data_IF_973123851449
#
_entry.id   IF_973123851449
#
_cell.length_a   1.000
_cell.length_b   1.000
_cell.length_c   1.000
_cell.angle_alpha   90.00
_cell.angle_beta   90.00
_cell.angle_gamma   90.00
#
_symmetry.space_group_name_H-M   'P 1'
#
loop_
_entity.id
_entity.type
_entity.pdbx_description
1 polymer ?
#
# COMPACT_ATOMS: atom_id res chain seq x y z
N UNK A 1 2.87 19.15 -13.65
CA UNK A 1 3.78 19.61 -12.43
C UNK A 1 5.38 19.27 -12.72
N UNK A 2 6.20 19.62 -12.31
CA UNK A 2 7.57 19.38 -11.88
C UNK A 2 7.88 19.19 -10.61
N UNK A 3 8.35 17.39 -11.38
CA UNK A 3 8.36 16.68 -9.89
C UNK A 3 10.18 16.63 -9.06
N UNK A 4 9.99 16.07 -8.04
CA UNK A 4 11.11 16.82 -7.05
C UNK A 4 12.32 16.23 -7.75
N UNK A 5 12.16 14.80 -8.11
CA UNK A 5 13.45 14.09 -9.09
C UNK A 5 14.21 14.77 -10.40
N UNK A 6 12.83 16.16 -10.54
CA UNK A 6 13.67 16.24 -11.75
C UNK A 6 14.25 18.05 -11.70
N UNK A 7 14.52 18.24 -10.44
CA UNK A 7 14.63 19.78 -9.65
C UNK A 7 16.15 19.37 -9.52
N UNK A 8 16.55 20.65 -9.72
CA UNK A 8 18.05 21.09 -9.75
C UNK A 8 18.22 22.25 -9.22
N UNK A 9 20.12 22.38 -8.17
CA UNK A 9 20.21 23.25 -7.81
C UNK A 9 20.34 24.95 -8.89
N UNK A 10 19.87 25.82 -8.10
CA UNK A 10 19.18 27.17 -8.53
C UNK A 10 17.68 27.03 -9.23
N UNK A 11 17.01 25.74 -9.82
CA UNK A 11 15.96 25.97 -10.05
C UNK A 11 14.89 26.58 -9.30
N UNK A 12 13.92 27.80 -9.94
CA UNK A 12 12.73 28.35 -9.32
C UNK A 12 11.28 27.50 -9.28
N UNK A 13 11.02 26.96 -8.17
CA UNK A 13 9.95 26.22 -7.97
C UNK A 13 8.72 26.69 -7.82
N UNK A 14 7.55 26.78 -8.88
CA UNK A 14 6.58 27.10 -8.00
C UNK A 14 5.10 25.93 -8.43
N UNK A 15 4.92 25.27 -7.73
CA UNK A 15 4.43 23.82 -7.38
C UNK A 15 4.12 23.20 -6.05
N UNK A 16 2.65 22.40 -6.51
CA UNK A 16 2.30 21.81 -5.10
C UNK A 16 2.74 20.75 -4.49
N UNK A 17 2.96 20.52 -3.43
CA UNK A 17 3.58 19.49 -2.54
C UNK A 17 2.48 18.95 -1.34
N UNK A 18 3.05 17.40 -1.43
CA UNK A 18 2.44 16.80 0.20
C UNK A 18 3.67 17.72 1.14
N UNK A 19 3.40 18.35 2.52
CA UNK A 19 3.78 18.65 3.22
C UNK A 19 3.62 17.74 4.38
N UNK A 20 4.75 16.88 4.19
CA UNK A 20 5.00 15.06 4.93
C UNK A 20 4.93 15.50 6.77
N UNK A 21 6.19 16.65 6.57
CA UNK A 21 6.48 16.84 8.08
C UNK A 21 6.24 18.53 8.42
N UNK A 22 6.11 19.13 9.30
CA UNK A 22 6.35 20.34 10.18
C UNK A 22 6.83 20.46 11.31
N UNK A 23 7.84 20.84 11.10
CA UNK A 23 8.69 21.35 12.24
C UNK A 23 9.19 22.37 12.87
N UNK A 24 8.66 23.39 13.91
CA UNK A 24 9.15 24.84 13.93
C UNK A 24 10.73 24.72 14.33
N UNK A 25 11.08 25.41 14.20
CA UNK A 25 13.00 25.60 14.89
C UNK A 25 13.20 27.38 14.79
N UNK A 26 14.61 26.82 15.73
CA UNK A 26 14.59 28.63 15.63
C UNK A 26 16.16 28.49 15.23
N UNK A 27 16.45 29.45 14.15
CA UNK A 27 18.10 29.58 14.12
C UNK A 27 19.15 30.14 15.39
N UNK A 28 20.14 30.08 14.64
CA UNK A 28 21.53 30.69 15.57
C UNK A 28 21.29 32.34 15.74
N UNK A 29 20.30 32.77 15.32
CA UNK A 29 20.11 34.38 15.25
C UNK A 29 18.83 34.57 16.04
N UNK A 30 18.79 33.04 16.67
CA UNK A 30 17.33 33.86 17.31
C UNK A 30 15.61 33.58 16.63
N UNK A 31 15.94 33.65 15.54
CA UNK A 31 14.52 33.64 14.54
C UNK A 31 13.75 32.43 14.20
N UNK A 32 12.43 32.57 14.18
CA UNK A 32 11.71 31.68 13.97
C UNK A 32 11.68 31.03 12.90
N UNK A 33 11.52 29.61 12.36
CA UNK A 33 11.69 29.09 10.29
C UNK A 33 10.58 28.09 10.63
N UNK A 34 9.87 27.42 9.46
CA UNK A 34 9.60 26.09 9.43
C UNK A 34 11.00 25.01 8.48
N UNK A 35 11.48 24.09 9.24
CA UNK A 35 11.34 22.44 8.71
C UNK A 35 10.56 22.03 7.82
N UNK A 36 10.34 21.82 6.66
CA UNK A 36 9.28 20.81 5.92
C UNK A 36 10.17 19.44 5.44
N UNK A 37 9.11 18.59 5.02
CA UNK A 37 9.43 17.45 4.70
C UNK A 37 8.35 17.55 3.29
N UNK A 38 8.92 17.49 1.87
CA UNK A 38 8.11 17.74 1.06
C UNK A 38 7.99 16.54 0.10
N UNK A 39 6.90 15.89 -0.06
CA UNK A 39 7.04 15.19 -1.18
C UNK A 39 5.91 15.04 -2.24
N UNK A 40 6.71 13.99 -3.57
CA UNK A 40 5.92 13.72 -4.46
C UNK A 40 6.24 12.14 -4.45
N UNK A 41 5.20 12.11 -5.90
CA UNK A 41 5.44 10.27 -6.49
C UNK A 41 6.90 10.07 -6.32
N UNK A 42 7.65 10.70 -6.95
CA UNK A 42 8.64 10.58 -7.07
C UNK A 42 10.15 10.87 -6.60
N UNK A 43 9.48 11.15 -4.96
CA UNK A 43 10.87 11.45 -3.69
C UNK A 43 9.98 12.55 -2.94
N UNK A 44 10.89 12.64 -1.77
CA UNK A 44 11.21 13.67 -0.92
C UNK A 44 12.26 14.56 -0.93
N UNK A 45 12.27 16.25 -0.58
CA UNK A 45 13.05 17.29 -0.28
C UNK A 45 12.64 18.09 0.71
N UNK A 46 13.35 18.74 1.03
CA UNK A 46 13.81 19.54 2.61
C UNK A 46 13.54 20.47 2.13
N UNK A 47 12.35 21.32 3.04
CA UNK A 47 11.99 22.52 3.04
C UNK A 47 12.62 23.65 3.91
N UNK A 48 12.45 25.11 4.01
CA UNK A 48 12.90 25.80 4.47
C UNK A 48 12.36 27.07 4.31
N UNK A 49 11.53 27.45 5.24
CA UNK A 49 10.81 28.47 5.67
C UNK A 49 11.80 29.84 6.73
N UNK A 50 12.45 30.24 5.94
CA UNK A 50 13.44 31.18 7.04
C UNK A 50 12.40 32.59 7.55
N UNK A 51 12.07 32.92 6.59
CA UNK A 51 11.28 34.54 7.18
C UNK A 51 9.96 33.80 7.63
N UNK A 52 9.33 33.80 8.04
CA UNK A 52 7.68 33.81 8.46
C UNK A 52 6.81 35.08 8.49
N UNK A 53 6.24 35.16 7.04
CA UNK A 53 5.88 36.50 6.99
C UNK A 53 4.14 36.16 6.49
N UNK A 54 3.53 37.30 5.82
CA UNK A 54 2.39 37.38 5.33
C UNK A 54 1.95 36.18 4.10
N UNK A 55 3.00 36.04 3.78
CA UNK A 55 3.07 35.29 2.35
C UNK A 55 3.63 33.83 2.53
N UNK A 56 3.61 33.31 4.05
CA UNK A 56 3.31 32.07 4.28
C UNK A 56 1.56 32.27 5.02
N UNK A 57 1.01 30.95 4.30
CA UNK A 57 -0.30 30.66 4.95
C UNK A 57 -0.78 29.97 5.94
N UNK A 58 -1.36 29.94 6.25
CA UNK A 58 -2.09 28.09 7.48
C UNK A 58 -2.05 26.98 6.53
N UNK A 59 -1.10 26.45 6.94
CA UNK A 59 -1.10 24.75 6.52
C UNK A 59 -0.72 23.85 7.85
N UNK A 60 -0.62 23.12 7.83
CA UNK A 60 -0.59 21.49 8.93
C UNK A 60 0.19 20.69 7.75
N UNK A 61 1.04 19.67 8.77
CA UNK A 61 1.98 18.65 8.24
C UNK A 61 0.07 17.49 7.93
N UNK A 62 0.55 16.91 6.16
CA UNK A 62 -0.28 16.27 5.53
C UNK A 62 -1.10 17.28 4.54
N UNK A 63 -0.55 18.54 4.45
CA UNK A 63 -1.54 19.01 3.55
C UNK A 63 -1.00 19.46 2.27
N UNK A 64 -2.15 19.08 1.42
CA UNK A 64 -1.30 19.37 -0.44
C UNK A 64 -1.12 20.88 -0.15
N UNK A 65 0.33 21.51 -0.35
CA UNK A 65 0.75 22.82 -0.17
C UNK A 65 1.16 23.70 -1.80
N UNK A 66 0.91 24.34 -2.58
CA UNK A 66 1.75 25.38 -3.52
C UNK A 66 2.66 26.31 -2.81
N UNK A 67 4.14 25.79 -2.82
CA UNK A 67 5.23 26.67 -2.73
C UNK A 67 6.06 27.45 -3.76
N UNK A 68 6.35 28.65 -3.53
CA UNK A 68 7.05 29.08 -4.18
C UNK A 68 8.84 29.05 -3.84
N UNK A 69 9.68 28.91 -4.50
CA UNK A 69 10.98 28.99 -3.99
C UNK A 69 11.76 28.68 -4.56
N UNK A 70 13.58 28.56 -4.11
CA UNK A 70 14.02 28.09 -5.03
C UNK A 70 15.01 26.98 -4.59
N UNK A 71 15.33 26.26 -5.47
CA UNK A 71 16.17 25.00 -4.86
C UNK A 71 17.62 25.23 -4.65
N UNK A 72 18.11 24.62 -3.59
CA UNK A 72 19.65 25.30 -3.75
C UNK A 72 20.38 23.83 -2.74
N UNK A 73 21.77 23.79 -2.57
CA UNK A 73 22.26 22.51 -1.96
C UNK A 73 22.48 22.85 -0.86
N UNK A 74 22.81 21.97 0.36
CA UNK A 74 22.87 21.49 1.82
C UNK A 74 23.75 20.29 2.09
N UNK A 75 25.51 20.52 2.52
CA UNK A 75 25.82 19.29 2.68
C UNK A 75 25.86 18.52 1.19
N UNK A 76 25.24 18.78 -0.39
CA UNK A 76 25.23 17.84 -1.34
C UNK A 76 23.88 17.30 -1.82
N UNK A 77 23.09 17.57 -0.73
CA UNK A 77 21.93 17.36 -1.23
C UNK A 77 21.05 18.35 -1.38
N UNK A 78 19.74 18.64 -2.48
CA UNK A 78 18.93 19.27 -2.70
C UNK A 78 17.92 20.12 -1.32
N UNK A 79 18.01 21.04 -1.62
CA UNK A 79 16.85 21.67 -0.27
C UNK A 79 16.03 22.71 -0.97
N UNK A 80 14.75 23.05 -1.12
CA UNK A 80 14.26 23.92 -0.92
C UNK A 80 13.78 25.19 -0.17
N UNK A 81 14.64 26.27 -0.51
CA UNK A 81 14.18 27.38 -0.05
C UNK A 81 13.16 28.60 -0.29
N UNK A 82 11.86 28.13 1.09
CA UNK A 82 10.68 28.68 0.53
C UNK A 82 10.02 30.14 1.11
N UNK A 83 9.51 31.27 0.24
CA UNK A 83 9.46 32.15 0.20
C UNK A 83 7.75 32.37 0.55
N UNK A 84 7.18 31.32 -0.57
CA UNK A 84 5.26 31.65 -0.29
C UNK A 84 4.82 30.12 -0.15
N UNK A 85 4.12 30.00 0.83
CA UNK A 85 3.37 28.83 0.85
C UNK A 85 1.76 29.26 0.81
N UNK A 86 0.59 28.52 0.58
CA UNK A 86 -0.69 28.37 0.80
C UNK A 86 -0.94 27.16 0.64
N UNK A 87 -2.49 26.66 1.43
CA UNK A 87 -2.74 25.24 1.13
C UNK A 87 -3.33 25.25 -0.93
N UNK A 88 -3.63 24.38 -1.12
CA UNK A 88 -4.22 23.91 -1.74
C UNK A 88 -5.59 23.57 -2.30
N UNK A 89 -6.56 23.73 -2.79
CA UNK A 89 -7.54 23.55 -3.09
C UNK A 89 -8.05 22.45 -3.84
N UNK A 90 -9.36 21.52 -3.19
CA UNK A 90 -9.22 20.56 -3.92
C UNK A 90 -9.75 20.68 -5.23
N UNK A 91 -9.44 19.71 -6.53
CA UNK A 91 -9.53 20.01 -7.93
C UNK A 91 -8.06 20.61 -8.69
N UNK A 92 -6.90 21.40 -7.77
CA UNK A 92 -5.91 21.73 -8.04
C UNK A 92 -4.89 20.89 -8.13
N UNK A 93 -5.35 19.56 -7.77
CA UNK A 93 -3.77 18.58 -7.79
C UNK A 93 -4.83 17.13 -7.65
N UNK A 94 -3.61 15.82 -7.94
CA UNK A 94 -4.19 14.55 -8.25
C UNK A 94 -3.28 13.85 -7.17
N UNK A 95 -3.87 13.41 -6.37
CA UNK A 95 -3.28 12.35 -5.29
C UNK A 95 -2.45 11.81 -5.71
N UNK A 96 -2.33 10.77 -7.18
CA UNK A 96 -1.55 10.03 -7.65
C UNK A 96 0.03 10.83 -8.10
N UNK A 97 -0.07 11.78 -8.10
CA UNK A 97 0.98 12.71 -8.11
C UNK A 97 2.30 12.81 -7.14
N UNK A 98 1.74 12.66 -5.97
CA UNK A 98 1.75 12.91 -4.53
C UNK A 98 2.32 11.49 -4.03
N UNK A 99 1.83 10.41 -4.17
CA UNK A 99 2.01 9.09 -3.82
C UNK A 99 2.27 7.85 -4.73
N UNK A 100 3.43 7.06 -3.59
CA UNK A 100 3.93 5.93 -5.31
C UNK A 100 2.64 5.47 -5.60
N UNK A 101 1.84 5.30 -7.25
CA UNK A 101 0.71 4.19 -6.84
C UNK A 101 1.16 3.12 -7.93
N UNK A 102 0.85 2.06 -8.43
CA UNK A 102 0.90 1.03 -8.82
C UNK A 102 1.14 1.68 -10.45
N UNK A 103 1.85 0.45 -11.31
CA UNK A 103 1.66 0.99 -12.70
C UNK A 103 0.79 0.38 -13.59
N UNK A 104 0.08 -0.54 -12.80
CA UNK A 104 -1.14 -1.03 -13.60
C UNK A 104 -2.65 -0.63 -13.72
N UNK A 105 -3.00 -0.72 -14.46
CA UNK A 105 -4.61 -0.16 -14.44
C UNK A 105 -5.29 -1.17 -13.33
N UNK A 106 -5.81 -0.10 -12.43
CA UNK A 106 -6.58 -0.67 -11.15
C UNK A 106 -7.85 -1.21 -11.57
N UNK A 107 -8.20 -0.27 -12.28
CA UNK A 107 -9.75 -0.90 -13.13
C UNK A 107 -9.78 -1.91 -13.97
N UNK A 108 -8.85 -2.13 -14.39
CA UNK A 108 -8.10 -2.97 -15.35
C UNK A 108 -8.09 -4.55 -14.11
N UNK A 109 -7.83 -4.23 -12.97
CA UNK A 109 -7.19 -5.11 -12.50
C UNK A 109 -8.85 -5.63 -11.11
N UNK A 110 -9.59 -4.76 -11.05
CA UNK A 110 -10.78 -4.89 -10.40
C UNK A 110 -11.72 -5.29 -11.27
N UNK A 111 -11.46 -5.30 -12.61
CA UNK A 111 -12.64 -6.01 -13.72
C UNK A 111 -12.01 -7.69 -13.76
N UNK A 112 -10.60 -7.95 -13.02
CA UNK A 112 -10.30 -9.39 -13.36
C UNK A 112 -10.74 -10.18 -12.39
N UNK A 113 -10.65 -9.43 -11.12
CA UNK A 113 -11.03 -10.17 -9.82
C UNK A 113 -12.58 -10.04 -9.95
N UNK A 114 -13.02 -9.24 -10.32
CA UNK A 114 -14.75 -9.69 -10.69
C UNK A 114 -14.93 -10.86 -11.48
N UNK A 115 -14.01 -10.60 -12.77
CA UNK A 115 -14.26 -12.27 -13.53
C UNK A 115 -13.57 -13.38 -12.70
N UNK A 116 -13.11 -13.23 -11.83
CA UNK A 116 -12.50 -15.03 -10.79
C UNK A 116 -13.70 -15.12 -10.17
N UNK A 117 -14.34 -13.94 -9.57
CA UNK A 117 -15.60 -14.45 -8.42
C UNK A 117 -16.34 -14.77 -9.46
N UNK A 118 -16.72 -14.60 -10.76
CA UNK A 118 -17.83 -15.08 -11.82
C UNK A 118 -17.69 -16.23 -12.16
N UNK A 119 -16.80 -16.95 -12.17
CA UNK A 119 -16.08 -18.04 -12.12
C UNK A 119 -16.18 -19.23 -11.02
N UNK A 120 -16.50 -19.30 -10.21
CA UNK A 120 -16.76 -19.49 -8.83
C UNK A 120 -17.92 -20.35 -8.96
N UNK A 121 -17.78 -21.73 -8.52
CA UNK A 121 -19.40 -22.58 -8.87
C UNK A 121 -19.91 -22.68 -7.46
N UNK A 122 -18.60 -22.55 -6.20
CA UNK A 122 -19.38 -22.60 -4.91
C UNK A 122 -20.42 -21.23 -4.75
N UNK A 123 -21.77 -21.98 -4.74
CA UNK A 123 -22.97 -20.40 -4.10
C UNK A 123 -22.42 -19.60 -3.34
N UNK A 124 -22.34 -20.27 -2.32
CA UNK A 124 -21.96 -19.75 -0.63
C UNK A 124 -20.55 -18.90 -0.86
N UNK A 125 -19.48 -19.09 -1.41
CA UNK A 125 -18.26 -18.42 -1.69
C UNK A 125 -18.31 -17.64 -2.55
N UNK A 126 -19.38 -17.43 -3.30
CA UNK A 126 -19.64 -16.57 -4.67
C UNK A 126 -20.49 -15.23 -3.72
N UNK A 127 -21.26 -16.07 -3.50
CA UNK A 127 -22.42 -14.90 -2.78
C UNK A 127 -21.31 -13.94 -1.77
N UNK A 128 -20.44 -14.87 -0.79
CA UNK A 128 -19.85 -13.81 0.25
C UNK A 128 -18.62 -13.18 -0.54
N UNK A 129 -18.18 -13.95 -2.37
CA UNK A 129 -17.22 -12.66 -2.62
C UNK A 129 -18.30 -11.30 -3.32
N UNK A 130 -19.28 -11.94 -3.64
CA UNK A 130 -20.22 -10.82 -4.19
C UNK A 130 -20.65 -9.21 -2.99
N UNK A 131 -20.82 -10.24 -1.77
CA UNK A 131 -21.32 -9.22 -0.71
C UNK A 131 -20.25 -7.43 -0.25
N UNK A 132 -18.86 -8.52 -0.44
CA UNK A 132 -17.52 -7.92 -0.20
C UNK A 132 -17.12 -6.99 -1.49
N UNK A 133 -17.18 -7.30 -2.65
CA UNK A 133 -16.55 -6.99 -3.68
C UNK A 133 -17.57 -5.93 -4.57
N UNK A 134 -18.88 -6.29 -4.39
CA UNK A 134 -19.98 -6.03 -5.35
C UNK A 134 -21.05 -5.10 -4.64
N UNK A 135 -21.71 -5.22 -3.43
CA UNK A 135 -22.89 -4.68 -2.79
C UNK A 135 -22.07 -3.46 -1.95
N UNK A 136 -20.75 -4.02 -1.42
CA UNK A 136 -20.36 -2.82 -0.64
C UNK A 136 -19.52 -1.86 -1.12
N UNK A 137 -19.87 -0.81 -1.81
CA UNK A 137 -19.28 -0.22 -3.01
C UNK A 137 -18.54 0.87 -2.20
N UNK A 138 -18.29 0.87 -0.86
CA UNK A 138 -17.36 2.03 -0.35
C UNK A 138 -16.14 1.08 0.31
N UNK A 139 -16.29 -0.13 0.47
CA UNK A 139 -15.04 -1.55 0.43
C UNK A 139 -14.71 -1.43 -0.66
N UNK A 140 -15.41 -1.65 -1.74
CA UNK A 140 -14.86 -1.77 -3.13
C UNK A 140 -13.88 -1.11 -3.76
N UNK A 141 -14.69 0.26 -3.00
CA UNK A 141 -13.87 1.48 -3.83
C UNK A 141 -12.48 1.26 -2.81
N UNK A 142 -12.31 1.77 -1.86
CA UNK A 142 -11.28 1.60 -0.43
C UNK A 142 -10.18 0.89 -0.94
N UNK A 143 -10.47 -0.32 -1.21
CA UNK A 143 -9.69 -1.61 -1.10
C UNK A 143 -9.15 -1.66 -2.72
N UNK A 144 -9.99 -0.94 -3.53
CA UNK A 144 -8.81 -0.76 -4.82
C UNK A 144 -8.01 0.39 -4.32
N UNK A 145 -7.71 1.44 -4.28
CA UNK A 145 -6.77 2.32 -3.85
C UNK A 145 -6.23 2.53 -2.34
N UNK A 146 -6.07 1.28 -2.11
CA UNK A 146 -5.89 1.11 -0.52
C UNK A 146 -4.63 0.58 -0.44
N UNK A 147 -3.27 0.64 0.44
CA UNK A 147 -1.73 0.17 -0.04
C UNK A 147 -2.06 -1.52 0.74
N UNK A 148 -1.08 -1.84 0.46
CA UNK A 148 -1.13 -3.71 1.02
C UNK A 148 0.07 -3.67 2.16
N UNK A 149 0.94 -2.30 2.72
CA UNK A 149 1.72 -1.99 3.80
C UNK A 149 1.73 -0.93 4.01
N UNK A 150 2.43 -0.67 4.77
CA UNK A 150 3.28 0.88 5.71
C UNK A 150 4.04 1.28 4.14
N UNK A 151 5.33 0.66 4.52
CA UNK A 151 6.36 0.76 4.17
C UNK A 151 6.81 0.33 3.20
N UNK A 152 6.83 -1.18 2.81
CA UNK A 152 6.94 -1.91 1.97
C UNK A 152 6.46 -2.74 1.27
N UNK A 153 6.86 -3.51 0.40
CA UNK A 153 6.17 -4.22 -1.07
C UNK A 153 4.39 -3.56 -0.71
N UNK A 154 4.02 -3.24 -2.02
CA UNK A 154 2.80 -2.61 -2.34
C UNK A 154 2.55 -1.85 -1.40
N UNK A 155 3.40 -0.73 -0.32
CA UNK A 155 3.11 0.09 0.14
C UNK A 155 2.82 1.61 -0.60
N UNK A 156 1.92 1.46 -1.58
CA UNK A 156 1.61 2.36 -3.02
C UNK A 156 -0.09 2.31 -2.94
N UNK A 157 -0.50 3.66 -3.54
CA UNK A 157 -2.36 3.33 -4.02
C UNK A 157 -2.14 2.24 -5.00
N UNK A 158 -3.09 1.66 -4.78
CA UNK A 158 -3.75 0.44 -5.43
C UNK A 158 -2.68 -1.32 -4.67
N UNK A 159 -1.75 -1.09 -4.06
CA UNK A 159 -1.29 -2.07 -3.75
C UNK A 159 -2.10 -2.98 -3.13
N UNK A 160 -2.90 -2.94 -2.31
CA UNK A 160 -4.07 -3.88 -1.88
C UNK A 160 -4.43 -5.03 -2.64
N UNK A 161 -4.94 -3.92 -3.81
CA UNK A 161 -5.61 -4.80 -4.74
C UNK A 161 -4.70 -5.50 -5.72
N UNK A 162 -3.74 -4.94 -6.35
CA UNK A 162 -2.52 -5.67 -7.29
C UNK A 162 -2.21 -6.61 -6.15
N UNK A 163 -1.86 -6.59 -5.20
CA UNK A 163 -1.12 -8.23 -3.98
C UNK A 163 -2.39 -9.22 -3.72
N UNK A 164 -3.62 -9.32 -3.50
CA UNK A 164 -4.50 -9.81 -3.44
C UNK A 164 -4.73 -10.63 -5.28
N UNK A 165 -4.96 -9.94 -6.01
CA UNK A 165 -4.82 -10.27 -7.56
C UNK A 165 -4.24 -11.55 -7.49
N UNK A 166 -3.08 -11.19 -7.28
CA UNK A 166 -1.54 -11.80 -7.56
C UNK A 166 -1.15 -13.36 -6.80
N UNK A 167 -1.79 -12.75 -5.92
CA UNK A 167 -1.97 -14.00 -4.73
C UNK A 167 -3.22 -14.97 -5.39
N UNK A 168 -4.12 -14.57 -5.51
CA UNK A 168 -5.11 -15.25 -6.47
C UNK A 168 -4.51 -15.93 -7.88
N UNK A 169 -3.78 -15.71 -8.18
CA UNK A 169 -3.43 -15.46 -9.70
C UNK A 169 -2.34 -17.23 -9.49
N UNK A 170 -1.67 -16.45 -8.36
CA UNK A 170 -0.75 -18.01 -8.32
C UNK A 170 -1.36 -19.13 -7.39
N UNK A 171 -2.41 -18.70 -6.74
CA UNK A 171 -3.66 -19.47 -6.07
C UNK A 171 -4.20 -20.41 -7.41
N UNK A 172 -4.75 -19.88 -8.34
CA UNK A 172 -5.12 -20.60 -9.28
C UNK A 172 -4.24 -21.66 -10.14
N UNK A 173 -3.02 -21.01 -10.31
CA UNK A 173 -2.36 -22.18 -10.69
C UNK A 173 -1.55 -23.09 -9.95
N UNK A 174 -1.88 -23.32 -8.76
CA UNK A 174 -1.45 -23.97 -7.80
C UNK A 174 -2.82 -25.35 -7.82
N UNK A 175 -4.02 -24.48 -8.25
CA UNK A 175 -5.28 -25.55 -7.90
C UNK A 175 -5.19 -26.25 -9.22
N UNK A 176 -4.52 -26.00 -10.00
CA UNK A 176 -4.91 -26.49 -11.24
C UNK A 176 -3.35 -27.60 -11.46
N UNK A 177 -2.21 -27.45 -10.91
CA UNK A 177 -1.11 -28.35 -10.48
C UNK A 177 -1.01 -29.08 -9.49
N UNK A 178 -2.00 -28.67 -8.48
CA UNK A 178 -2.56 -30.03 -7.38
C UNK A 178 -4.17 -30.15 -7.41
N UNK A 179 -4.58 -31.58 -7.96
CA UNK A 179 -6.16 -31.93 -8.12
C UNK A 179 -6.90 -31.39 -6.66
N UNK A 180 -5.97 -32.13 -5.66
CA UNK A 180 -7.00 -32.05 -4.32
C UNK A 180 -7.23 -30.55 -3.70
N UNK A 181 -6.48 -29.67 -4.02
CA UNK A 181 -6.98 -28.36 -3.84
C UNK A 181 -8.48 -27.83 -4.60
N UNK A 182 -9.02 -27.32 -3.49
CA UNK A 182 -10.26 -26.92 -3.70
C UNK A 182 -10.05 -25.43 -4.24
N UNK A 183 -10.30 -25.34 -5.72
CA UNK A 183 -9.95 -24.13 -6.25
C UNK A 183 -10.85 -23.32 -5.72
N UNK A 184 -12.24 -22.95 -5.80
CA UNK A 184 -12.91 -22.00 -5.33
C UNK A 184 -12.79 -21.28 -4.08
N UNK A 185 -12.67 -22.23 -2.85
CA UNK A 185 -11.59 -22.18 -1.45
C UNK A 185 -10.38 -21.03 -1.77
N UNK A 186 -9.53 -21.73 -2.24
CA UNK A 186 -8.40 -20.90 -2.29
C UNK A 186 -8.31 -19.56 -2.82
N UNK A 187 -9.03 -19.46 -4.09
CA UNK A 187 -8.59 -18.65 -4.86
C UNK A 187 -9.77 -17.52 -4.23
N UNK A 188 -11.03 -17.85 -3.34
CA UNK A 188 -11.62 -17.13 -2.81
C UNK A 188 -11.11 -16.09 -1.74
N UNK A 189 -10.59 -17.07 -1.36
CA UNK A 189 -9.85 -16.85 0.22
C UNK A 189 -8.55 -15.72 -0.35
N UNK A 190 -7.19 -16.23 -1.17
CA UNK A 190 -6.68 -15.41 -1.69
C UNK A 190 -7.20 -13.99 -2.35
N UNK A 191 -8.52 -13.44 -2.61
CA UNK A 191 -8.80 -11.98 -3.10
C UNK A 191 -9.02 -11.79 -1.78
N UNK A 192 -9.61 -12.32 -0.50
CA UNK A 192 -9.88 -11.28 0.54
C UNK A 192 -9.13 -11.94 1.70
N UNK A 193 -8.03 -12.13 1.53
CA UNK A 193 -6.97 -12.59 2.91
C UNK A 193 -6.37 -11.19 4.04
N UNK A 194 -6.28 -10.30 2.69
CA UNK A 194 -6.14 -9.28 3.35
C UNK A 194 -6.95 -7.89 3.50
N UNK A 195 -8.05 -7.95 3.39
CA UNK A 195 -9.54 -7.13 3.73
C UNK A 195 -8.63 -6.64 4.89
N UNK A 196 -8.72 -6.49 5.87
CA UNK A 196 -8.37 -6.43 7.14
C UNK A 196 -7.96 -4.83 6.92
N UNK A 197 -7.05 -4.91 6.05
CA UNK A 197 -5.75 -3.77 6.01
C UNK A 197 -6.87 -2.49 5.33
N UNK A 198 -7.89 -3.00 4.75
CA UNK A 198 -8.44 -1.13 4.67
C UNK A 198 -8.98 -0.68 5.85
N UNK A 199 -9.31 -1.59 6.96
CA UNK A 199 -9.25 -0.95 8.56
C UNK A 199 -8.25 -0.73 9.42
N UNK A 200 -7.09 -1.35 9.11
CA UNK A 200 -5.83 -1.73 9.20
C UNK A 200 -5.02 -0.28 9.80
N UNK A 201 -4.98 -0.03 8.21
CA UNK A 201 -3.85 1.08 7.81
C UNK A 201 -5.05 2.53 7.76
N UNK A 202 -4.55 3.95 8.10
CA UNK A 202 -5.09 5.00 7.61
C UNK A 202 -5.26 5.17 5.62
N UNK A 203 -6.13 5.67 5.18
CA UNK A 203 -5.88 6.11 3.85
C UNK A 203 -5.05 7.16 3.24
N UNK A 204 -4.61 7.19 2.29
CA UNK A 204 -3.95 7.96 2.14
C UNK A 204 -4.36 9.75 2.22
N UNK A 205 -3.61 10.07 2.21
CA UNK A 205 -1.97 10.45 2.14
C UNK A 205 -0.91 9.89 3.73
N UNK A 206 -2.11 9.69 4.69
CA UNK A 206 -1.30 8.99 5.58
C UNK A 206 -0.56 7.70 5.60
N UNK A 207 -1.32 6.71 4.94
CA UNK A 207 -0.87 5.12 4.86
C UNK A 207 -0.40 4.71 6.37
N UNK A 208 -1.33 5.23 7.35
CA UNK A 208 -0.57 4.39 9.23
C UNK A 208 -1.21 3.74 9.25
N UNK A 209 -1.20 2.97 11.20
CA UNK A 209 -1.71 2.05 11.39
C UNK A 209 -2.88 3.14 12.00
N UNK A 210 -3.77 2.50 12.28
CA UNK A 210 -4.98 3.08 12.60
C UNK A 210 -4.72 2.49 14.61
N UNK A 211 -5.41 3.36 15.89
CA UNK A 211 -5.75 2.58 16.45
C UNK A 211 -6.24 1.01 16.55
N UNK A 212 -7.32 0.99 15.92
CA UNK A 212 -7.60 -0.33 16.09
C UNK A 212 -7.07 -1.15 15.18
N UNK A 213 -5.86 -1.03 14.19
CA UNK A 213 -5.07 -1.40 13.56
C UNK A 213 -3.95 -2.16 14.37
N UNK A 214 -3.89 -1.21 15.07
CA UNK A 214 -2.27 -1.07 16.42
C UNK A 214 -2.93 -2.26 16.93
N UNK A 215 -4.30 -2.23 17.80
CA UNK A 215 -4.64 -3.39 18.99
C UNK A 215 -5.32 -4.55 18.57
N UNK A 216 -5.66 -4.68 17.32
CA UNK A 216 -6.16 -5.23 16.60
C UNK A 216 -5.64 -6.70 15.16
N UNK A 217 -5.07 -5.55 14.23
CA UNK A 217 -4.68 -6.61 13.56
C UNK A 217 -5.27 -6.65 12.16
N UNK A 218 -5.32 -6.61 11.44
CA UNK A 218 -6.00 -7.20 9.57
C UNK A 218 -6.41 -8.24 9.58
N UNK A 219 -5.29 -9.31 9.96
CA UNK A 219 -5.99 -10.69 10.09
C UNK A 219 -7.40 -10.99 11.00
N UNK A 220 -7.30 -10.15 12.17
CA UNK A 220 -8.63 -10.83 13.06
C UNK A 220 -9.76 -9.75 13.08
N UNK A 221 -9.31 -8.24 12.32
CA UNK A 221 -10.28 -7.68 11.95
C UNK A 221 -10.92 -8.33 10.59
N UNK A 222 -10.24 -8.52 10.02
CA UNK A 222 -10.65 -9.35 8.63
C UNK A 222 -11.72 -10.88 8.89
N UNK A 223 -11.14 -11.36 10.20
CA UNK A 223 -12.01 -12.87 9.80
C UNK A 223 -13.21 -12.51 10.88
N UNK A 224 -13.38 -11.05 11.86
CA UNK A 224 -14.30 -10.79 11.99
C UNK A 224 -15.87 -9.94 11.59
N UNK A 225 -15.09 -9.52 10.17
CA UNK A 225 -16.14 -9.09 8.80
C UNK A 225 -16.17 -10.20 8.19
N UNK A 226 -15.66 -11.38 7.71
CA UNK A 226 -16.13 -12.01 7.49
C UNK A 226 -17.00 -13.32 8.24
N UNK A 227 -17.13 -13.65 9.72
CA UNK A 227 -17.88 -14.20 10.32
C UNK A 227 -19.60 -13.06 10.15
N UNK A 228 -19.14 -11.74 10.27
CA UNK A 228 -20.63 -11.06 10.14
C UNK A 228 -20.88 -11.23 8.92
N UNK A 229 -20.37 -11.46 7.94
CA UNK A 229 -21.10 -11.87 5.83
C UNK A 229 -21.80 -12.89 5.99
N UNK A 230 -20.67 -14.01 6.77
CA UNK A 230 -21.16 -15.15 6.38
C UNK A 230 -22.70 -15.23 7.14
N UNK A 231 -23.16 -14.89 8.02
CA UNK A 231 -24.18 -14.69 9.16
C UNK A 231 -25.83 -13.86 8.22
N UNK A 232 -24.83 -13.49 7.38
CA UNK A 232 -25.92 -12.74 6.35
C UNK A 232 -26.21 -13.51 5.67
N UNK A 233 -25.62 -14.61 5.43
CA UNK A 233 -26.13 -15.36 3.84
C UNK A 233 -26.65 -16.69 4.34
N UNK A 234 -27.77 -17.12 4.19
CA UNK A 234 -29.36 -17.83 4.71
C UNK A 234 -27.80 -19.24 4.64
N UNK A 235 -28.07 -20.05 5.26
CA UNK A 235 -27.83 -21.33 4.37
C UNK A 235 -26.64 -21.81 4.74
N UNK A 236 -25.18 -20.69 4.58
CA UNK A 236 -24.23 -20.90 5.27
C UNK A 236 -23.91 -22.08 5.49
N UNK A 237 -23.04 -23.05 4.78
CA UNK A 237 -22.72 -23.97 5.69
C UNK A 237 -21.61 -24.05 7.22
N UNK A 238 -21.49 -24.03 8.25
CA UNK A 238 -20.79 -24.19 9.18
C UNK A 238 -19.51 -24.57 8.85
N UNK A 239 -19.39 -25.81 8.23
CA UNK A 239 -18.15 -26.17 8.01
C UNK A 239 -17.19 -25.10 7.20
N UNK A 240 -17.96 -24.95 6.04
CA UNK A 240 -16.89 -24.23 5.26
C UNK A 240 -17.05 -22.59 5.50
N UNK A 241 -17.90 -22.09 6.49
CA UNK A 241 -17.82 -20.93 7.25
C UNK A 241 -16.66 -21.20 8.20
N UNK A 242 -16.30 -22.36 8.88
CA UNK A 242 -14.78 -22.31 9.36
C UNK A 242 -13.81 -22.60 8.76
N UNK A 243 -13.50 -23.13 7.55
CA UNK A 243 -12.63 -23.32 6.57
C UNK A 243 -12.18 -21.83 5.80
N UNK A 244 -13.24 -21.09 5.72
CA UNK A 244 -12.86 -19.79 5.23
C UNK A 244 -12.01 -19.30 6.24
N UNK A 245 -12.70 -19.32 7.29
CA UNK A 245 -11.99 -18.31 8.87
C UNK A 245 -11.08 -19.02 9.12
N UNK A 246 -10.68 -20.49 8.98
CA UNK A 246 -9.21 -20.57 9.16
C UNK A 246 -8.15 -19.99 7.99
N UNK A 247 -8.59 -19.90 6.76
CA UNK A 247 -7.90 -19.59 5.61
C UNK A 247 -7.22 -18.02 6.28
N UNK A 248 -8.41 -17.32 6.38
CA UNK A 248 -7.64 -16.00 6.71
C UNK A 248 -6.97 -15.68 8.34
N UNK A 249 -7.47 -16.69 9.13
CA UNK A 249 -6.80 -16.72 10.35
C UNK A 249 -5.22 -17.33 10.35
N UNK A 250 -4.76 -18.17 8.90
CA UNK A 250 -3.36 -18.74 8.77
C UNK A 250 -2.78 -18.30 7.84
N UNK A 251 -2.86 -17.36 7.15
CA UNK A 251 -2.71 -17.11 6.01
C UNK A 251 -0.71 -16.64 5.96
N UNK A 252 -0.70 -15.77 6.93
CA UNK A 252 0.21 -15.70 7.13
C UNK A 252 1.02 -16.80 7.23
N UNK A 253 0.83 -18.42 7.80
CA UNK A 253 1.90 -19.29 8.22
C UNK A 253 2.06 -20.07 9.42
N UNK A 254 3.09 -18.67 9.79
CA UNK A 254 4.00 -18.83 10.96
C UNK A 254 3.48 -17.83 12.38
N UNK A 255 3.18 -18.66 13.47
CA UNK A 255 2.81 -17.75 14.75
C UNK A 255 3.79 -16.54 14.81
N UNK A 256 4.93 -16.66 14.66
CA UNK A 256 6.16 -15.80 14.42
C UNK A 256 5.70 -14.36 13.68
N UNK A 257 5.11 -15.03 12.28
CA UNK A 257 4.67 -13.75 11.73
C UNK A 257 3.46 -13.18 11.97
N UNK A 258 2.78 -13.19 13.10
CA UNK A 258 1.25 -13.05 13.40
C UNK A 258 0.40 -13.58 13.04
N UNK A 259 0.31 -14.92 12.97
CA UNK A 259 -0.61 -16.09 12.30
C UNK A 259 -1.37 -15.96 13.53
N UNK A 260 -2.48 -15.57 13.92
CA UNK A 260 -3.66 -16.67 14.77
C UNK A 260 -2.92 -17.98 15.08
N UNK A 261 -3.16 -18.26 13.88
CA UNK A 261 -3.43 -20.26 13.92
C UNK A 261 -2.36 -20.76 12.80
N UNK A 262 -1.80 -21.86 12.95
CA UNK A 262 -0.76 -22.24 11.57
C UNK A 262 -1.43 -22.96 10.83
N UNK A 263 -1.46 -23.32 9.27
CA UNK A 263 -2.52 -23.84 8.28
C UNK A 263 -2.50 -25.55 8.90
N UNK A 264 -3.81 -25.63 8.69
CA UNK A 264 -4.58 -26.83 9.27
C UNK A 264 -5.24 -27.22 8.08
N UNK A 265 -5.29 -26.80 7.14
CA UNK A 265 -5.95 -27.28 5.50
C UNK A 265 -4.91 -27.04 4.40
N UNK A 266 -5.01 -27.61 3.41
CA UNK A 266 -4.12 -27.84 2.39
C UNK A 266 -4.49 -26.63 1.70
N UNK A 267 -5.57 -25.65 1.39
CA UNK A 267 -5.74 -24.36 1.02
C UNK A 267 -5.22 -23.43 1.77
N UNK A 268 -5.15 -23.26 3.07
CA UNK A 268 -4.68 -22.44 3.77
C UNK A 268 -2.97 -22.59 3.86
N UNK A 269 -2.34 -24.17 4.02
CA UNK A 269 -1.02 -23.64 3.54
C UNK A 269 -0.60 -23.29 2.07
N UNK A 270 -0.99 -23.41 0.76
CA UNK A 270 -0.60 -22.92 -0.22
C UNK A 270 -1.36 -21.44 -0.33
N UNK A 271 -2.26 -20.89 0.24
CA UNK A 271 -2.32 -19.48 0.22
C UNK A 271 -1.50 -19.03 0.88
N UNK A 272 -0.82 -19.41 1.90
CA UNK A 272 0.28 -18.84 2.87
C UNK A 272 1.65 -18.72 2.14
N UNK A 273 1.37 -19.76 1.58
CA UNK A 273 2.87 -20.30 -0.03
C UNK A 273 2.67 -19.06 -0.75
N UNK A 274 1.42 -18.38 -1.20
CA UNK A 274 1.32 -17.64 -2.27
C UNK A 274 1.43 -16.49 -2.11
N UNK A 275 0.84 -16.43 -1.11
CA UNK A 275 1.23 -14.72 0.10
C UNK A 275 2.96 -14.20 -0.09
N UNK A 276 3.52 -15.01 0.93
CA UNK A 276 4.78 -14.93 0.72
C UNK A 276 5.45 -15.26 -0.08
N UNK A 277 5.33 -15.84 -1.20
CA UNK A 277 5.60 -15.32 -2.66
C UNK A 277 5.69 -14.28 -2.87
N UNK A 278 4.64 -13.95 -3.27
CA UNK A 278 4.11 -12.81 -4.31
C UNK A 278 4.95 -11.26 -3.31
N UNK A 279 4.97 -11.15 -1.86
CA UNK A 279 5.46 -9.98 -1.32
C UNK A 279 6.93 -10.34 -0.96
N UNK A 280 7.38 -11.51 -1.29
CA UNK A 280 8.86 -11.21 -1.89
C UNK A 280 9.44 -11.44 -2.98
N UNK A 281 9.06 -11.82 -4.14
CA UNK A 281 9.09 -11.02 -5.80
C UNK A 281 9.14 -9.94 -5.71
N UNK A 282 7.55 -8.96 -5.33
CA UNK A 282 7.59 -7.83 -5.74
C UNK A 282 8.26 -6.84 -4.54
N UNK A 283 9.74 -7.54 -3.28
CA UNK A 283 10.34 -7.04 -2.71
C UNK A 283 11.48 -6.73 -3.73
N UNK A 284 11.72 -7.91 -4.24
CA UNK A 284 13.04 -8.19 -5.43
C UNK A 284 13.07 -7.58 -6.73
N UNK A 285 11.47 -7.37 -6.65
CA UNK A 285 11.27 -6.68 -8.04
C UNK A 285 11.64 -4.71 -7.65
N UNK A 286 11.69 -4.15 -6.79
CA UNK A 286 11.38 -2.80 -6.48
C UNK A 286 13.00 -3.08 -6.24
N UNK A 287 13.83 -3.00 -5.40
CA UNK A 287 14.91 -3.31 -5.27
C UNK A 287 15.66 -3.47 -6.50
N UNK A 288 15.67 -4.47 -6.99
CA UNK A 288 15.93 -4.42 -8.96
C UNK A 288 15.73 -3.13 -9.57
N UNK A 289 14.64 -2.23 -9.27
CA UNK A 289 14.17 -1.26 -10.01
C UNK A 289 14.86 -0.44 -9.62
N UNK A 290 14.97 -0.05 -8.36
CA UNK A 290 15.93 0.95 -7.59
C UNK A 290 17.67 0.67 -7.88
N UNK A 291 18.51 -0.22 -8.45
CA UNK A 291 19.67 -0.13 -9.17
C UNK A 291 19.82 0.25 -10.26
N UNK A 292 21.12 1.06 -10.23
CA UNK A 292 21.73 1.79 -11.34
C UNK A 292 21.74 0.85 -12.48
N UNK A 293 21.95 0.89 -13.42
CA UNK A 293 21.76 0.51 -14.88
C UNK A 293 23.67 -0.42 -14.49
N UNK A 294 24.66 0.62 -14.12
CA UNK A 294 26.06 -0.01 -14.14
C UNK A 294 26.01 -0.98 -12.44
N UNK A 295 25.21 -1.18 -11.56
CA UNK A 295 25.29 -2.00 -10.81
C UNK A 295 24.66 -3.63 -11.08
N UNK A 296 25.50 -4.29 -11.21
CA UNK A 296 24.90 -5.92 -11.29
C UNK A 296 24.74 -6.22 -10.14
N UNK A 297 25.22 -5.40 -9.03
CA UNK A 297 24.46 -6.56 -7.43
C UNK A 297 23.95 -4.80 -6.79
N UNK A 298 22.75 -5.32 -5.79
CA UNK A 298 22.50 -4.22 -5.04
C UNK A 298 23.21 -4.40 -3.57
N UNK A 299 23.38 -3.33 -2.60
CA UNK A 299 23.53 -2.92 -0.98
C UNK A 299 23.37 -4.49 -0.81
N UNK A 300 23.69 -4.87 0.94
CA UNK A 300 22.95 -5.56 1.30
C UNK A 300 21.43 -5.41 1.71
N UNK A 301 20.63 -6.24 1.82
CA UNK A 301 19.34 -6.33 1.87
C UNK A 301 19.11 -6.68 2.97
N UNK A 302 19.05 -6.09 4.37
CA UNK A 302 18.99 -6.45 5.56
C UNK A 302 17.46 -7.46 5.94
N UNK A 303 16.35 -7.03 4.90
CA UNK A 303 14.86 -7.63 5.15
C UNK A 303 15.14 -9.21 4.74
N UNK A 304 15.71 -9.81 3.65
CA UNK A 304 15.86 -10.50 3.03
C UNK A 304 18.11 -11.63 3.13
N UNK A 305 18.27 -10.52 4.40
CA UNK A 305 19.56 -11.07 5.00
C UNK A 305 20.69 -11.85 3.32
N UNK A 306 20.34 -11.14 2.31
CA UNK A 306 21.51 -11.36 0.97
C UNK A 306 21.16 -9.45 -0.01
N UNK A 307 22.52 -9.75 -0.67
CA UNK A 307 22.47 -9.41 -1.68
C UNK A 307 21.68 -9.59 -3.31
N UNK A 308 21.30 -8.62 -4.08
CA UNK A 308 20.25 -9.11 -5.20
C UNK A 308 21.35 -8.68 -6.30
N UNK A 309 21.79 -9.62 -7.29
CA UNK A 309 21.74 -9.58 -8.58
C UNK A 309 20.92 -9.48 -9.68
N UNK A 310 20.74 -8.81 -10.49
CA UNK A 310 20.16 -8.91 -12.29
C UNK A 310 20.78 -10.20 -12.45
N UNK A 311 19.85 -10.87 -13.36
CA UNK A 311 20.61 -12.01 -13.91
C UNK A 311 20.90 -11.19 -15.62
N UNK A 312 22.04 -11.83 -16.33
CA UNK A 312 22.87 -11.12 -17.06
C UNK A 312 22.29 -11.66 -18.88
N UNK A 313 20.78 -11.73 -18.75
CA UNK A 313 20.16 -12.09 -19.98
C UNK A 313 19.60 -10.84 -20.23
#
# INVERSE_FOLDING_TARGET
MRYISDLHEGDQVSEIYLCKTKSPGTSKFGKSYYSLTLQDKTGMIDGKVWELTNAIGHFEAMDYILVRGQVTSYQGSNQLNIQQIRKAQEGEFDMADYMPSTKKDIDGMFKELLAMISKTKNQYLKQLAEKIFIEDKNFAREFKVHSAAKSVHHGYIGGLLEHSLSVAKICESYANLYPQLNRDLIVMCALWHDMGKVEELSSFPENDYTDEGQLVGHIVMGAIKLDRLIREIPGFPPKLANEVKHCMLAHHGELEFGSPKKPALLEAIALSQADNLDAKMETFAEIMEEQKEDQEWSGFQRLLDTRIRKTSI
#
